data_IF_305373753806
#
_entry.id   IF_305373753806
#
_cell.length_a   1.000
_cell.length_b   1.000
_cell.length_c   1.000
_cell.angle_alpha   90.00
_cell.angle_beta   90.00
_cell.angle_gamma   90.00
#
_symmetry.space_group_name_H-M   'P 1'
#
loop_
_entity.id
_entity.type
_entity.pdbx_description
1 polymer ?
#
# COMPACT_ATOMS: atom_id res chain seq x y z
N UNK A 1 -19.69 10.07 53.10
CA UNK A 1 -19.87 11.52 51.94
C UNK A 1 -19.80 10.02 50.44
N UNK A 2 -20.84 10.25 49.85
CA UNK A 2 -21.30 9.52 48.95
C UNK A 2 -21.05 9.92 47.04
N UNK A 3 -19.75 9.40 47.05
CA UNK A 3 -19.10 9.71 46.01
C UNK A 3 -20.43 9.46 44.77
N UNK A 4 -20.28 10.91 43.92
CA UNK A 4 -21.42 10.61 42.86
C UNK A 4 -21.16 10.16 41.60
N UNK A 5 -21.88 9.10 41.39
CA UNK A 5 -21.21 8.00 40.58
C UNK A 5 -20.89 8.52 38.80
N UNK A 6 -22.01 9.90 38.58
CA UNK A 6 -21.44 10.08 37.37
C UNK A 6 -20.18 11.08 37.70
N UNK A 7 -19.31 11.68 38.29
CA UNK A 7 -18.09 12.30 38.39
C UNK A 7 -17.08 11.43 38.70
N UNK A 8 -17.67 10.41 39.24
CA UNK A 8 -16.59 8.96 39.29
C UNK A 8 -16.19 8.68 38.17
N UNK A 9 -17.52 8.10 37.13
CA UNK A 9 -17.39 7.64 36.26
C UNK A 9 -16.95 8.45 34.94
N UNK A 10 -16.60 9.74 34.88
CA UNK A 10 -16.29 11.08 34.20
C UNK A 10 -14.94 11.02 34.49
N UNK A 11 -14.55 10.70 35.41
CA UNK A 11 -13.02 10.69 36.06
C UNK A 11 -11.95 9.74 35.56
N UNK A 12 -13.03 8.19 35.44
CA UNK A 12 -12.51 6.59 35.37
C UNK A 12 -12.21 7.17 33.75
N UNK A 13 -13.37 7.60 32.91
CA UNK A 13 -12.84 7.79 31.67
C UNK A 13 -12.64 8.77 31.27
N UNK A 14 -11.95 9.88 31.89
CA UNK A 14 -11.30 11.04 31.20
C UNK A 14 -9.69 10.68 31.59
N UNK A 15 -9.55 9.63 32.37
CA UNK A 15 -8.52 9.08 32.99
C UNK A 15 -7.95 7.86 32.16
N UNK A 16 -8.99 7.09 31.80
CA UNK A 16 -8.23 5.81 30.93
C UNK A 16 -8.24 5.97 29.40
N UNK A 17 -9.09 7.25 29.03
CA UNK A 17 -9.25 7.63 27.64
C UNK A 17 -7.82 8.31 27.38
N UNK A 18 -7.14 9.28 28.61
CA UNK A 18 -5.89 9.77 28.13
C UNK A 18 -4.47 8.47 27.47
N UNK A 19 -4.80 7.87 28.58
CA UNK A 19 -3.44 6.58 28.48
C UNK A 19 -3.65 5.95 27.33
N UNK A 20 -5.15 5.84 26.93
CA UNK A 20 -4.72 4.64 25.51
C UNK A 20 -4.78 5.98 24.21
N UNK A 21 -5.18 6.78 24.42
CA UNK A 21 -5.03 8.00 23.36
C UNK A 21 -3.62 8.75 22.84
N UNK A 22 -2.75 8.51 24.26
CA UNK A 22 -1.52 8.92 24.04
C UNK A 22 -0.50 8.73 22.60
N UNK A 23 -0.83 7.92 21.89
CA UNK A 23 -0.45 7.04 20.77
C UNK A 23 -1.34 7.65 19.49
N UNK A 24 -2.33 8.53 20.09
CA UNK A 24 -3.09 9.27 18.59
C UNK A 24 -2.67 10.69 18.81
N UNK A 25 -2.33 10.95 20.08
CA UNK A 25 -2.46 12.63 19.98
C UNK A 25 -1.23 13.35 20.47
N UNK A 26 0.21 11.92 20.25
CA UNK A 26 1.24 12.45 19.87
C UNK A 26 1.35 12.13 18.05
N UNK A 27 0.71 12.94 17.93
CA UNK A 27 0.94 13.46 16.32
C UNK A 27 2.65 13.28 15.70
N UNK A 28 2.46 12.63 14.64
CA UNK A 28 3.78 12.06 14.24
C UNK A 28 3.77 10.80 13.18
N UNK A 29 3.72 9.69 14.16
CA UNK A 29 4.44 8.44 13.00
C UNK A 29 3.58 7.38 13.42
N UNK A 30 2.19 7.26 13.91
CA UNK A 30 1.56 6.16 13.89
C UNK A 30 0.63 5.46 13.01
N UNK A 31 1.86 4.53 12.15
CA UNK A 31 1.48 3.53 11.52
C UNK A 31 0.63 2.92 12.39
N UNK A 32 -0.54 3.28 11.84
CA UNK A 32 -1.45 1.38 12.49
C UNK A 32 -0.99 0.27 11.34
N UNK A 33 -0.09 -0.40 11.96
CA UNK A 33 0.57 -1.77 10.99
C UNK A 33 -0.40 -2.55 10.51
N UNK A 34 -1.05 -1.81 9.14
CA UNK A 34 -0.92 -2.93 8.03
C UNK A 34 -0.17 -4.10 8.05
N UNK A 35 -0.42 -5.54 7.54
CA UNK A 35 1.03 -6.11 7.62
C UNK A 35 1.89 -6.04 6.26
N UNK A 36 1.94 -4.87 5.64
CA UNK A 36 2.26 -4.05 4.71
C UNK A 36 3.24 -2.39 5.02
N UNK A 37 2.85 -2.14 6.14
CA UNK A 37 3.86 -1.01 6.56
C UNK A 37 5.11 -1.48 7.21
N UNK A 38 5.59 -2.30 6.63
CA UNK A 38 7.55 -2.07 6.76
C UNK A 38 7.95 -0.96 6.54
N UNK A 39 8.96 -0.38 7.06
CA UNK A 39 9.52 0.64 6.82
C UNK A 39 9.98 0.55 5.01
N UNK A 40 9.73 2.29 4.52
CA UNK A 40 10.46 2.69 3.46
C UNK A 40 11.54 2.09 3.15
N UNK A 41 11.60 0.96 2.34
CA UNK A 41 12.74 0.44 1.93
C UNK A 41 12.77 1.71 0.89
N UNK A 42 13.71 2.56 1.15
CA UNK A 42 14.18 3.54 0.30
C UNK A 42 15.21 2.76 -1.06
N UNK A 43 14.51 2.52 -2.39
CA UNK A 43 15.17 1.37 -2.96
C UNK A 43 16.15 2.31 -3.52
N UNK A 44 17.31 2.48 -3.15
CA UNK A 44 18.59 3.20 -3.31
C UNK A 44 19.33 2.33 -4.35
N UNK A 45 18.55 2.68 -5.48
CA UNK A 45 18.86 2.13 -6.53
C UNK A 45 17.91 0.89 -7.10
N UNK A 46 17.47 0.78 -8.11
CA UNK A 46 17.17 -0.85 -8.69
C UNK A 46 17.98 -2.05 -7.61
N UNK A 47 16.67 -2.78 -6.98
CA UNK A 47 16.73 -3.77 -5.57
C UNK A 47 17.81 -4.53 -6.69
N UNK A 48 19.74 -4.67 -6.38
CA UNK A 48 20.49 -5.50 -6.88
C UNK A 48 20.29 -7.16 -6.48
N UNK A 49 19.00 -7.75 -6.94
CA UNK A 49 18.50 -8.83 -6.67
C UNK A 49 17.22 -9.26 -7.14
N UNK A 50 16.66 -8.40 -8.21
CA UNK A 50 15.23 -8.52 -8.98
C UNK A 50 15.81 -9.13 -10.15
N UNK A 51 15.59 -10.82 -10.32
CA UNK A 51 16.16 -11.05 -11.65
C UNK A 51 15.20 -10.45 -13.15
N UNK A 52 14.50 -9.69 -12.84
CA UNK A 52 13.38 -9.41 -13.82
C UNK A 52 14.06 -7.49 -13.74
N UNK A 53 13.29 -6.74 -14.31
CA UNK A 53 13.44 -5.43 -14.81
C UNK A 53 12.04 -5.13 -14.13
N UNK A 54 12.06 -4.23 -13.83
CA UNK A 54 10.26 -3.59 -13.20
C UNK A 54 9.80 -2.95 -14.34
N UNK A 55 8.17 -2.86 -14.40
CA UNK A 55 7.32 -2.54 -15.56
C UNK A 55 6.88 -1.15 -15.08
N UNK A 56 7.26 -0.02 -15.46
CA UNK A 56 6.48 1.28 -15.45
C UNK A 56 5.69 1.97 -15.32
N UNK A 57 4.78 2.00 -14.27
CA UNK A 57 3.82 2.66 -13.93
C UNK A 57 2.93 3.48 -14.34
N UNK A 58 1.95 3.98 -13.72
CA UNK A 58 1.43 5.36 -14.34
C UNK A 58 1.71 6.25 -13.48
N UNK A 59 2.03 6.14 -12.56
CA UNK A 59 2.47 6.83 -11.32
C UNK A 59 3.32 6.62 -10.50
N UNK A 60 4.41 7.59 -10.74
CA UNK A 60 6.15 7.57 -9.93
C UNK A 60 5.51 7.08 -8.28
N UNK A 61 6.33 6.39 -7.83
CA UNK A 61 6.52 5.66 -6.84
C UNK A 61 8.16 6.05 -5.80
N UNK A 62 7.85 6.22 -4.84
CA UNK A 62 9.20 6.68 -3.32
C UNK A 62 10.17 5.42 -4.30
N UNK A 63 10.01 4.31 -4.18
CA UNK A 63 11.22 3.08 -4.52
C UNK A 63 11.96 3.94 -5.97
N UNK A 64 11.64 4.80 -6.85
CA UNK A 64 11.95 4.63 -8.53
C UNK A 64 13.14 5.46 -8.01
N UNK A 65 13.39 6.15 -6.42
CA UNK A 65 14.44 7.26 -5.94
C UNK A 65 14.72 8.24 -7.14
N UNK A 66 13.66 8.60 -8.07
CA UNK A 66 13.76 9.57 -9.02
C UNK A 66 13.77 11.12 -8.51
N UNK A 67 14.60 12.28 -8.76
CA UNK A 67 14.11 13.68 -8.31
C UNK A 67 13.33 14.34 -8.76
N UNK A 68 12.67 15.36 -8.10
CA UNK A 68 11.28 15.75 -8.33
C UNK A 68 11.58 15.74 -10.16
N UNK A 69 12.22 16.77 -10.46
CA UNK A 69 12.54 17.34 -11.97
C UNK A 69 12.00 16.25 -12.58
N UNK A 70 12.91 15.18 -12.69
CA UNK A 70 12.68 13.89 -13.19
C UNK A 70 11.20 13.34 -13.92
N UNK A 71 10.73 13.23 -12.28
CA UNK A 71 9.10 12.78 -12.44
C UNK A 71 8.14 12.82 -12.71
N UNK A 72 8.40 14.44 -13.36
CA UNK A 72 7.16 15.09 -13.70
C UNK A 72 7.74 14.88 -15.19
N UNK A 73 9.08 15.07 -15.73
CA UNK A 73 9.47 14.84 -16.80
C UNK A 73 8.99 13.19 -17.59
N UNK A 74 9.25 12.32 -16.68
CA UNK A 74 9.00 11.05 -17.03
C UNK A 74 7.97 10.21 -16.81
N UNK A 75 6.86 10.95 -15.91
CA UNK A 75 5.66 10.32 -15.80
C UNK A 75 4.34 12.00 -16.46
N UNK A 76 5.25 12.78 -17.22
CA UNK A 76 3.88 13.42 -18.15
C UNK A 76 3.24 13.26 -18.65
N UNK A 77 3.57 12.11 -19.41
CA UNK A 77 2.79 11.03 -20.10
C UNK A 77 2.71 9.84 -19.90
N UNK A 78 1.91 8.88 -20.19
CA UNK A 78 1.47 7.66 -19.67
C UNK A 78 0.54 7.14 -21.21
N UNK A 79 0.87 6.12 -21.75
CA UNK A 79 0.24 4.94 -23.02
C UNK A 79 -0.58 4.16 -22.06
N UNK A 80 -1.94 4.18 -22.41
CA UNK A 80 -2.61 3.07 -21.60
C UNK A 80 -2.56 1.75 -22.93
N UNK A 81 -2.55 0.34 -22.36
CA UNK A 81 -1.79 -0.40 -23.51
C UNK A 81 -2.89 -1.50 -22.80
N UNK A 82 -4.13 -1.97 -23.79
CA UNK A 82 -4.91 -2.87 -23.33
C UNK A 82 -4.54 -4.02 -23.79
N UNK A 83 -3.11 -4.46 -23.73
CA UNK A 83 -2.89 -5.98 -23.34
C UNK A 83 -1.84 -6.39 -22.21
N UNK A 84 -1.79 -7.32 -21.97
CA UNK A 84 -0.95 -7.57 -20.50
C UNK A 84 0.63 -7.30 -20.91
N UNK A 85 1.40 -6.36 -20.42
CA UNK A 85 2.63 -6.04 -20.25
C UNK A 85 3.56 -6.90 -18.86
N UNK A 86 4.63 -7.52 -20.20
CA UNK A 86 5.50 -8.56 -19.61
C UNK A 86 6.66 -8.07 -19.27
N UNK A 87 7.65 -8.45 -18.29
CA UNK A 87 9.37 -8.12 -18.45
C UNK A 87 9.67 -8.75 -19.55
N UNK A 88 10.74 -8.83 -19.71
CA UNK A 88 11.55 -9.45 -20.76
C UNK A 88 12.33 -11.06 -20.11
N UNK A 89 11.67 -11.83 -20.57
CA UNK A 89 11.71 -13.74 -20.54
C UNK A 89 11.04 -14.40 -20.23
N UNK A 90 9.43 -13.25 -19.94
CA UNK A 90 8.41 -14.18 -19.49
C UNK A 90 7.31 -13.71 -20.61
N UNK A 91 6.56 -15.17 -20.23
CA UNK A 91 5.52 -15.29 -21.31
C UNK A 91 4.36 -15.47 -20.41
N UNK A 92 3.14 -15.12 -20.90
CA UNK A 92 2.13 -15.73 -20.15
C UNK A 92 0.87 -16.92 -21.34
N UNK A 93 0.19 -17.59 -21.02
CA UNK A 93 -0.71 -18.22 -21.70
C UNK A 93 -1.96 -18.01 -21.28
N UNK A 94 -2.81 -17.36 -21.93
CA UNK A 94 -4.36 -17.35 -21.91
C UNK A 94 -5.28 -18.69 -21.64
N UNK A 95 -5.38 -18.88 -20.38
CA UNK A 95 -6.23 -20.11 -19.79
C UNK A 95 -7.76 -20.22 -20.45
N UNK A 96 -8.48 -19.06 -20.12
CA UNK A 96 -9.88 -18.55 -20.13
C UNK A 96 -10.04 -16.99 -20.50
N UNK A 97 -10.63 -17.20 -21.01
CA UNK A 97 -11.19 -15.41 -21.39
C UNK A 97 -12.57 -15.16 -20.58
N UNK A 98 -13.12 -13.75 -20.24
CA UNK A 98 -14.40 -13.51 -19.97
C UNK A 98 -15.55 -13.90 -21.26
N UNK A 99 -16.64 -14.95 -20.04
CA UNK A 99 -17.12 -15.23 -21.40
C UNK A 99 -17.14 -16.24 -21.90
N UNK A 100 -15.76 -17.41 -21.87
CA UNK A 100 -15.70 -18.89 -22.04
C UNK A 100 -16.65 -19.52 -20.87
N UNK A 101 -17.11 -20.52 -21.36
CA UNK A 101 -18.14 -21.28 -20.56
C UNK A 101 -16.90 -22.49 -20.16
N UNK A 102 -16.42 -21.77 -18.78
CA UNK A 102 -15.13 -22.48 -17.91
C UNK A 102 -16.23 -24.06 -17.24
N UNK A 103 -15.84 -25.14 -17.90
CA UNK A 103 -16.46 -26.62 -17.00
C UNK A 103 -17.86 -27.14 -18.51
N UNK A 104 -17.43 -27.79 -18.81
CA UNK A 104 -18.59 -28.86 -19.63
C UNK A 104 -18.97 -29.41 -17.79
N UNK A 105 -19.81 -29.38 -17.44
CA UNK A 105 -20.48 -30.76 -16.16
C UNK A 105 -20.17 -32.23 -16.63
N UNK A 106 -19.13 -32.90 -15.80
CA UNK A 106 -18.86 -34.23 -16.01
C UNK A 106 -19.92 -34.47 -16.09
N UNK A 107 -20.47 -35.63 -16.66
CA UNK A 107 -21.72 -36.52 -16.74
C UNK A 107 -22.40 -36.83 -15.24
#
# INVERSE_FOLDING_TARGET
>A
MTVNRRNFLIFLGASAGTVALQPVLKGGQSSVALPFQSESALAQGLPTGLKFQPIKGSMPLMTDVLAPDKQLTDYSQFVVQDNIVLPEGYTYDVLVSWGDRVGQGDR
#
